data_IF_940940668709
#
_entry.id   IF_940940668709
#
_cell.length_a   1.000
_cell.length_b   1.000
_cell.length_c   1.000
_cell.angle_alpha   90.00
_cell.angle_beta   90.00
_cell.angle_gamma   90.00
#
_symmetry.space_group_name_H-M   'P 1'
#
loop_
_entity.id
_entity.type
_entity.pdbx_description
1 polymer ?
#
# COMPACT_ATOMS: atom_id res chain seq x y z
N UNK A 1 4.25 6.84 29.07
CA UNK A 1 4.87 6.42 28.16
C UNK A 1 4.87 7.56 26.91
N UNK A 2 4.24 8.08 26.76
CA UNK A 2 4.00 9.25 26.02
C UNK A 2 5.52 10.55 25.97
N UNK A 3 5.82 10.83 27.36
CA UNK A 3 6.93 11.62 27.18
C UNK A 3 8.12 11.22 27.44
N UNK A 4 8.33 10.12 27.63
CA UNK A 4 9.37 8.94 27.40
C UNK A 4 9.60 8.78 26.33
N UNK A 5 8.47 8.36 25.18
CA UNK A 5 8.98 8.05 23.90
C UNK A 5 9.53 9.43 22.98
N UNK A 6 9.02 10.62 23.46
CA UNK A 6 9.61 12.39 23.63
C UNK A 6 10.60 12.75 23.80
N UNK A 7 11.70 11.89 24.57
CA UNK A 7 13.11 12.40 24.84
C UNK A 7 12.89 12.64 26.34
N UNK A 8 11.54 12.56 27.12
CA UNK A 8 11.66 13.11 28.51
C UNK A 8 11.40 11.73 29.46
N UNK A 9 13.09 11.35 29.36
CA UNK A 9 12.78 9.74 30.17
C UNK A 9 13.09 9.91 31.43
N UNK A 10 13.00 11.13 32.03
CA UNK A 10 12.78 10.71 33.41
C UNK A 10 11.72 12.00 33.81
N UNK A 11 10.63 11.37 33.15
CA UNK A 11 8.94 12.35 33.49
C UNK A 11 8.56 11.42 34.37
N UNK A 12 8.31 12.26 35.42
CA UNK A 12 7.28 11.72 36.49
C UNK A 12 5.72 11.93 36.28
N UNK A 13 5.19 10.98 36.79
CA UNK A 13 3.81 11.39 36.67
C UNK A 13 3.24 10.44 37.87
N UNK A 14 2.63 11.48 38.76
CA UNK A 14 1.76 11.08 39.95
C UNK A 14 -0.06 11.95 39.72
N UNK A 15 -0.82 10.26 40.08
CA UNK A 15 -2.17 10.94 40.04
C UNK A 15 -2.85 11.17 41.68
N UNK A 16 -3.35 12.18 41.22
CA UNK A 16 -4.41 12.25 42.55
C UNK A 16 -5.81 12.17 42.28
N UNK A 17 -6.88 11.65 43.65
CA UNK A 17 -7.85 11.23 43.22
C UNK A 17 -8.89 12.67 44.38
N UNK A 18 -9.57 13.30 43.83
CA UNK A 18 -10.40 13.63 44.23
C UNK A 18 -11.87 13.13 44.33
N UNK A 19 -12.24 12.62 45.56
CA UNK A 19 -13.74 12.25 45.79
C UNK A 19 -14.47 12.82 46.22
N UNK A 20 -14.55 14.63 46.36
CA UNK A 20 -15.36 15.11 47.49
C UNK A 20 -16.55 15.29 46.74
N UNK A 21 -16.99 14.79 45.51
CA UNK A 21 -18.33 15.24 44.85
C UNK A 21 -19.03 13.73 44.99
N UNK A 22 -20.10 13.58 45.34
CA UNK A 22 -20.85 12.78 45.20
C UNK A 22 -21.01 12.13 44.06
N UNK A 23 -21.07 10.49 44.51
CA UNK A 23 -20.81 9.67 42.94
C UNK A 23 -19.90 10.01 41.82
N UNK A 24 -18.70 10.66 41.92
CA UNK A 24 -18.14 11.68 40.81
C UNK A 24 -16.80 11.16 41.46
N UNK A 25 -15.59 10.77 40.78
CA UNK A 25 -14.41 10.82 41.20
C UNK A 25 -13.52 11.42 39.97
N UNK A 26 -12.99 12.35 40.17
CA UNK A 26 -11.99 13.37 39.96
C UNK A 26 -10.92 12.94 40.18
N UNK A 27 -10.07 12.47 38.34
CA UNK A 27 -8.31 12.37 38.47
C UNK A 27 -7.93 13.30 38.00
N UNK A 28 -7.06 13.73 38.91
CA UNK A 28 -5.71 14.96 38.11
C UNK A 28 -4.35 13.97 38.02
N UNK A 29 -3.97 14.06 37.02
CA UNK A 29 -2.49 13.51 36.94
C UNK A 29 -1.28 14.89 36.52
N UNK A 30 -0.86 14.59 38.03
CA UNK A 30 0.17 15.65 37.57
C UNK A 30 1.41 15.21 37.20
N UNK A 31 2.06 16.30 36.13
CA UNK A 31 2.96 15.54 35.16
C UNK A 31 4.11 16.50 35.48
N UNK A 32 5.49 16.00 35.82
CA UNK A 32 6.89 16.89 35.89
C UNK A 32 8.04 16.11 34.17
N UNK A 33 7.84 16.90 33.59
CA UNK A 33 8.59 16.84 32.48
C UNK A 33 9.99 16.47 32.55
N UNK A 34 10.32 17.06 33.71
CA UNK A 34 11.87 16.91 33.71
C UNK A 34 12.52 17.66 32.23
N UNK A 35 13.54 17.80 32.06
CA UNK A 35 14.31 17.79 31.35
C UNK A 35 14.52 17.15 29.99
N UNK A 36 14.44 17.26 29.01
CA UNK A 36 14.29 16.05 27.83
C UNK A 36 15.80 15.78 27.16
N UNK A 37 16.53 14.85 26.84
CA UNK A 37 17.32 14.07 26.43
C UNK A 37 17.23 15.04 24.95
N UNK A 38 18.87 14.71 24.18
CA UNK A 38 19.12 15.77 23.27
C UNK A 38 19.89 14.61 22.54
N UNK A 39 19.82 14.60 21.18
CA UNK A 39 21.22 13.87 20.29
C UNK A 39 21.92 14.71 20.38
N UNK A 40 23.48 14.28 20.42
CA UNK A 40 24.70 15.30 20.48
C UNK A 40 25.01 14.93 19.45
N UNK A 41 25.14 13.35 19.30
CA UNK A 41 26.16 13.43 17.54
C UNK A 41 25.24 12.25 17.21
N UNK A 42 24.84 12.24 16.30
CA UNK A 42 24.06 11.08 15.25
C UNK A 42 25.01 10.43 14.15
N UNK A 43 25.46 8.99 14.69
CA UNK A 43 26.73 8.66 13.37
C UNK A 43 25.81 7.10 12.97
N UNK A 44 25.81 7.00 11.19
CA UNK A 44 25.44 6.15 10.52
C UNK A 44 26.20 5.16 9.88
N UNK A 45 27.27 4.59 10.22
CA UNK A 45 28.29 3.97 9.26
C UNK A 45 28.18 2.98 9.64
N UNK A 46 27.44 1.90 8.27
CA UNK A 46 26.89 0.50 8.39
C UNK A 46 27.90 -0.35 8.11
N UNK A 47 28.60 -1.41 8.75
CA UNK A 47 29.56 -2.40 8.27
C UNK A 47 28.98 -2.93 6.99
N UNK A 48 27.93 -2.89 6.31
CA UNK A 48 28.00 -3.59 4.88
C UNK A 48 27.91 -2.21 3.94
N UNK A 49 29.44 -1.91 2.91
CA UNK A 49 29.14 -0.66 2.08
C UNK A 49 28.41 -0.70 1.11
N UNK A 50 28.03 -1.59 0.83
CA UNK A 50 26.59 -1.59 -0.29
C UNK A 50 25.30 -0.85 0.46
N UNK A 51 24.81 -1.29 1.47
CA UNK A 51 23.61 -0.89 2.37
C UNK A 51 23.86 0.17 2.73
N UNK A 52 25.58 0.81 3.41
CA UNK A 52 25.80 1.74 4.26
C UNK A 52 25.47 3.09 2.46
N UNK A 53 26.21 2.64 1.14
CA UNK A 53 25.97 3.77 0.21
C UNK A 53 24.31 3.83 -0.27
N UNK A 54 24.09 3.41 0.13
CA UNK A 54 22.08 3.06 -0.39
C UNK A 54 21.79 4.10 1.05
N UNK A 55 22.28 3.89 2.09
CA UNK A 55 21.36 4.06 3.23
C UNK A 55 22.34 6.10 2.94
N UNK A 56 22.94 6.58 2.77
CA UNK A 56 23.37 7.54 2.61
C UNK A 56 23.44 8.18 0.69
N UNK A 57 22.30 7.85 0.09
CA UNK A 57 21.95 8.09 -1.26
C UNK A 57 20.82 9.53 -0.93
N UNK A 58 21.42 10.46 -2.05
CA UNK A 58 21.20 11.68 -1.81
C UNK A 58 19.68 11.46 -3.01
N UNK A 59 18.80 12.33 -3.05
CA UNK A 59 17.68 12.65 -3.65
C UNK A 59 17.94 12.68 -5.33
N UNK A 60 17.78 11.54 -6.35
CA UNK A 60 18.45 12.55 -7.74
C UNK A 60 17.87 13.20 -8.44
N UNK A 61 18.28 14.14 -8.96
CA UNK A 61 18.23 15.95 -9.35
C UNK A 61 17.69 15.15 -10.39
N UNK A 62 16.13 15.78 -10.19
CA UNK A 62 15.09 16.15 -11.81
C UNK A 62 15.55 16.10 -12.42
N UNK A 63 15.64 14.69 -13.86
CA UNK A 63 15.68 14.58 -14.76
C UNK A 63 14.34 14.23 -15.27
N UNK A 64 13.90 15.05 -16.15
CA UNK A 64 12.80 14.74 -16.82
C UNK A 64 12.20 13.39 -17.23
N UNK A 65 13.46 12.75 -17.81
CA UNK A 65 13.11 11.49 -18.67
C UNK A 65 13.08 10.43 -18.43
N UNK A 66 13.66 10.09 -16.97
CA UNK A 66 14.01 8.57 -16.60
C UNK A 66 13.55 7.59 -15.75
N UNK A 67 11.87 8.51 -15.10
CA UNK A 67 12.00 7.43 -14.13
C UNK A 67 10.47 7.80 -14.13
N UNK A 68 10.11 5.92 -14.24
CA UNK A 68 8.41 5.79 -14.23
C UNK A 68 7.98 6.11 -12.64
N UNK A 69 8.82 6.19 -11.86
CA UNK A 69 8.65 6.65 -10.48
C UNK A 69 8.33 7.99 -9.97
N UNK A 70 7.23 8.39 -8.89
CA UNK A 70 7.92 9.99 -8.27
C UNK A 70 8.49 9.65 -7.22
N UNK A 71 9.99 10.16 -7.29
CA UNK A 71 11.00 10.56 -6.27
C UNK A 71 10.14 11.42 -5.34
N UNK A 72 10.07 10.96 -3.97
CA UNK A 72 9.86 12.00 -2.95
C UNK A 72 11.41 11.99 -2.42
N UNK A 73 11.64 13.53 -2.13
CA UNK A 73 12.86 14.09 -1.89
C UNK A 73 13.12 13.23 -0.49
N UNK A 74 11.99 13.57 0.23
CA UNK A 74 11.75 13.27 2.14
C UNK A 74 12.57 11.62 2.10
N UNK A 75 12.42 11.09 1.09
CA UNK A 75 12.67 9.43 0.84
C UNK A 75 13.71 9.44 1.15
N UNK A 76 15.03 10.42 0.97
CA UNK A 76 16.71 10.62 0.97
C UNK A 76 17.41 11.66 1.81
N UNK A 77 16.62 12.02 2.97
CA UNK A 77 16.93 12.94 3.74
C UNK A 77 16.64 12.38 4.84
N UNK A 78 17.60 12.16 6.07
CA UNK A 78 18.09 11.69 7.72
C UNK A 78 16.99 12.63 8.13
N UNK A 79 16.58 11.52 8.75
CA UNK A 79 15.08 12.28 9.89
C UNK A 79 15.62 12.62 11.39
N UNK A 80 16.96 12.19 11.70
CA UNK A 80 17.80 12.51 12.92
C UNK A 80 18.62 13.46 12.65
N UNK A 81 18.53 14.25 13.79
CA UNK A 81 19.76 15.51 13.02
C UNK A 81 20.17 15.66 14.63
N UNK A 82 21.52 16.60 14.90
CA UNK A 82 22.40 16.73 16.39
C UNK A 82 21.22 17.50 16.75
N UNK A 83 21.28 17.89 17.70
CA UNK A 83 20.91 18.76 18.69
C UNK A 83 19.00 18.38 18.95
N UNK A 84 18.42 17.79 17.75
CA UNK A 84 17.22 16.82 18.37
C UNK A 84 16.60 16.41 19.52
N UNK A 85 15.40 16.72 20.06
CA UNK A 85 15.21 15.44 20.66
C UNK A 85 15.79 14.16 20.41
N UNK A 86 15.69 13.06 21.65
CA UNK A 86 15.62 12.12 21.46
C UNK A 86 14.34 11.33 21.71
N UNK A 87 13.67 11.63 19.99
CA UNK A 87 12.35 11.28 19.70
C UNK A 87 12.27 9.55 19.78
N UNK A 88 12.13 8.97 20.29
CA UNK A 88 11.78 7.14 19.74
C UNK A 88 11.36 6.98 18.25
N UNK A 89 10.21 7.58 18.35
CA UNK A 89 9.38 7.41 17.10
C UNK A 89 9.47 8.13 15.76
N UNK A 90 10.90 9.01 15.76
CA UNK A 90 11.63 9.69 15.15
C UNK A 90 12.92 8.34 14.56
N UNK A 91 13.04 8.08 15.41
CA UNK A 91 14.54 6.93 15.36
C UNK A 91 13.86 6.16 15.05
N UNK A 92 12.23 5.78 15.08
CA UNK A 92 11.87 4.05 14.25
C UNK A 92 11.26 4.72 12.80
N UNK A 93 10.89 6.02 12.85
CA UNK A 93 10.57 6.42 11.28
C UNK A 93 11.94 6.34 10.54
N UNK A 94 13.01 6.87 11.06
CA UNK A 94 14.70 6.82 9.94
C UNK A 94 14.89 5.19 10.29
N UNK A 95 14.87 4.31 10.66
CA UNK A 95 14.83 3.01 10.38
C UNK A 95 14.21 2.41 9.46
N UNK A 96 12.84 3.22 9.43
CA UNK A 96 11.56 3.08 8.52
C UNK A 96 12.06 3.49 7.25
N UNK A 97 12.49 4.79 7.09
CA UNK A 97 13.10 5.25 5.75
C UNK A 97 14.14 4.28 5.20
N UNK A 98 15.01 4.19 5.73
CA UNK A 98 16.40 3.18 5.00
C UNK A 98 16.13 1.56 5.19
N UNK A 99 14.95 0.97 5.39
CA UNK A 99 14.61 0.21 5.07
C UNK A 99 13.73 0.23 4.33
N UNK A 100 13.00 0.89 3.88
CA UNK A 100 12.07 1.18 2.44
C UNK A 100 13.01 1.43 1.46
N UNK A 101 14.12 2.40 1.64
CA UNK A 101 15.43 2.55 0.53
C UNK A 101 16.01 1.61 -0.03
N UNK A 102 16.15 0.27 0.94
CA UNK A 102 17.00 -1.13 0.48
C UNK A 102 15.97 -1.58 0.12
N UNK A 103 14.39 -1.99 0.67
CA UNK A 103 13.83 -3.37 -0.37
C UNK A 103 13.32 -2.53 -1.53
N UNK A 104 13.51 -1.33 -2.14
CA UNK A 104 12.94 -0.58 -3.40
C UNK A 104 14.32 -0.72 -4.27
N UNK A 105 15.44 -1.36 -3.40
CA UNK A 105 16.70 -1.77 -4.46
C UNK A 105 17.05 -3.21 -4.35
N UNK A 106 16.67 -3.93 -3.96
CA UNK A 106 16.79 -5.37 -4.28
C UNK A 106 16.63 -6.47 -2.59
N UNK A 107 16.80 -5.54 -1.61
CA UNK A 107 16.58 -6.12 -0.18
C UNK A 107 15.17 -6.83 -0.02
N UNK A 108 14.94 -8.06 -0.54
CA UNK A 108 13.74 -8.31 -0.17
C UNK A 108 13.49 -8.56 1.09
N UNK A 109 14.20 -9.61 1.78
CA UNK A 109 13.95 -10.14 3.18
C UNK A 109 14.63 -8.78 4.14
N UNK A 110 14.82 -8.25 4.05
CA UNK A 110 15.46 -6.65 4.93
C UNK A 110 14.18 -5.96 5.67
N UNK A 111 14.18 -5.84 7.09
CA UNK A 111 13.21 -5.24 7.93
C UNK A 111 14.19 -4.64 8.85
N UNK A 112 13.05 -3.78 9.35
CA UNK A 112 13.73 -2.27 10.50
C UNK A 112 14.49 -2.84 11.36
N UNK A 113 14.15 -4.38 12.18
CA UNK A 113 14.79 -4.85 12.63
C UNK A 113 16.07 -5.10 13.12
N UNK A 114 16.65 -5.22 11.70
CA UNK A 114 17.91 -5.33 11.31
C UNK A 114 19.24 -4.12 11.60
N UNK A 115 18.48 -2.89 11.61
CA UNK A 115 18.94 -1.52 12.08
C UNK A 115 18.78 -1.30 13.73
N UNK A 116 19.79 -1.29 14.35
CA UNK A 116 19.24 -0.62 15.35
C UNK A 116 20.10 0.78 16.05
N UNK A 117 20.18 0.96 17.25
CA UNK A 117 20.67 1.85 18.06
C UNK A 117 21.39 1.85 18.49
N UNK A 118 22.70 2.15 18.96
CA UNK A 118 23.79 1.86 20.35
C UNK A 118 23.49 3.59 20.67
N UNK A 119 23.25 3.49 21.86
CA UNK A 119 23.15 4.96 22.88
C UNK A 119 23.74 5.23 23.61
N UNK A 120 24.52 5.88 23.95
CA UNK A 120 25.71 6.71 24.64
C UNK A 120 25.18 8.10 25.68
N UNK A 121 25.14 7.85 26.61
CA UNK A 121 24.53 8.51 27.81
C UNK A 121 25.20 8.96 28.91
N UNK A 122 26.70 8.33 29.07
CA UNK A 122 27.44 8.28 29.57
C UNK A 122 27.87 10.19 30.64
N UNK A 123 27.70 11.16 29.38
CA UNK A 123 28.39 11.86 30.07
C UNK A 123 27.27 13.07 31.38
N UNK A 124 26.75 12.40 31.84
CA UNK A 124 26.10 13.23 33.20
C UNK A 124 25.05 14.48 32.74
N UNK A 125 24.48 14.31 31.82
CA UNK A 125 23.61 15.56 30.95
C UNK A 125 22.68 14.76 30.15
N UNK A 126 22.02 15.45 29.89
CA UNK A 126 20.48 15.40 29.05
C UNK A 126 20.94 15.14 28.06
N UNK A 127 22.31 14.27 27.51
CA UNK A 127 22.41 14.33 25.93
C UNK A 127 22.83 13.09 25.59
N UNK A 128 23.14 12.42 24.43
CA UNK A 128 22.96 11.27 23.95
C UNK A 128 23.20 11.17 22.71
N UNK A 129 24.60 10.43 22.69
CA UNK A 129 25.22 10.02 21.13
C UNK A 129 24.56 8.58 21.20
N UNK A 130 24.16 8.83 19.19
CA UNK A 130 23.80 7.93 18.86
C UNK A 130 24.40 7.21 17.93
N UNK A 131 24.78 5.65 17.76
CA UNK A 131 25.18 5.33 16.55
C UNK A 131 24.54 4.01 16.11
N UNK A 132 24.12 4.44 14.76
CA UNK A 132 23.21 3.23 13.69
C UNK A 132 24.18 2.33 13.40
N UNK A 133 23.21 0.98 13.69
CA UNK A 133 23.94 -0.27 13.43
C UNK A 133 23.56 -1.21 12.97
N UNK A 134 23.61 -2.07 12.23
CA UNK A 134 23.55 -3.11 10.92
C UNK A 134 23.24 -4.38 11.91
N UNK A 135 23.08 -5.29 11.86
CA UNK A 135 22.39 -6.35 12.60
C UNK A 135 22.43 -7.15 11.49
N UNK A 136 23.27 -8.65 11.62
CA UNK A 136 23.96 -9.69 10.21
C UNK A 136 22.36 -10.49 9.78
N UNK A 137 22.14 -10.98 9.01
CA UNK A 137 20.30 -11.81 8.53
C UNK A 137 21.04 -12.97 9.09
N UNK A 138 20.15 -13.29 9.63
CA UNK A 138 20.11 -14.85 10.46
C UNK A 138 19.41 -15.84 9.04
N UNK A 139 20.52 -16.56 8.85
CA UNK A 139 19.94 -17.95 8.09
C UNK A 139 19.19 -19.05 8.66
N UNK A 140 18.33 -19.68 8.47
CA UNK A 140 18.44 -20.79 9.59
C UNK A 140 18.38 -21.88 8.75
N UNK A 141 19.56 -22.69 9.05
CA UNK A 141 19.83 -23.97 7.98
C UNK A 141 19.07 -25.24 8.60
N UNK A 142 18.72 -26.44 7.45
CA UNK A 142 18.03 -27.39 7.50
C UNK A 142 17.91 -27.97 8.67
N UNK A 143 19.33 -28.12 9.28
CA UNK A 143 19.80 -28.61 10.91
C UNK A 143 19.26 -27.98 11.73
N UNK A 144 18.46 -27.19 11.93
CA UNK A 144 18.34 -26.12 12.82
C UNK A 144 19.42 -24.75 13.57
N UNK A 145 20.58 -25.39 12.89
CA UNK A 145 21.80 -23.83 13.43
C UNK A 145 21.23 -22.52 12.51
N UNK A 146 21.76 -21.66 13.43
CA UNK A 146 20.95 -20.04 12.92
C UNK A 146 23.07 -19.36 12.39
N UNK A 147 22.92 -19.11 11.05
CA UNK A 147 24.34 -18.63 10.60
C UNK A 147 24.23 -17.64 10.22
N UNK A 148 24.93 -16.78 10.90
CA UNK A 148 24.80 -14.78 10.47
C UNK A 148 25.21 -14.80 8.96
N UNK A 149 25.17 -13.95 8.24
CA UNK A 149 25.43 -13.56 6.99
C UNK A 149 25.10 -12.51 6.51
N UNK A 150 25.22 -11.93 5.22
CA UNK A 150 25.22 -10.87 4.65
C UNK A 150 24.18 -10.70 4.07
N UNK A 151 23.28 -9.29 4.39
CA UNK A 151 22.16 -9.41 3.80
C UNK A 151 22.30 -9.57 2.03
N UNK A 152 21.30 -9.92 1.45
CA UNK A 152 21.40 -10.63 -0.18
C UNK A 152 20.26 -9.45 -0.92
N UNK A 153 20.79 -9.12 -2.04
CA UNK A 153 19.74 -8.53 -2.95
C UNK A 153 19.05 -10.07 -3.50
N UNK A 154 17.72 -9.45 -3.92
CA UNK A 154 17.00 -10.68 -4.63
C UNK A 154 16.95 -10.04 -6.25
N UNK A 155 16.68 -11.03 -7.27
CA UNK A 155 16.29 -11.01 -8.49
C UNK A 155 14.86 -11.79 -9.00
N UNK A 156 13.89 -10.63 -9.74
CA UNK A 156 12.84 -11.42 -9.95
C UNK A 156 13.55 -12.69 -10.90
N UNK A 157 12.51 -14.06 -10.60
CA UNK A 157 12.80 -14.73 -11.95
C UNK A 157 11.53 -15.04 -12.63
N UNK A 158 10.17 -15.79 -12.50
CA UNK A 158 9.15 -15.36 -12.84
C UNK A 158 7.96 -14.91 -12.56
N UNK A 159 7.23 -14.63 -13.44
CA UNK A 159 6.18 -13.56 -12.67
C UNK A 159 4.85 -14.41 -13.14
N UNK A 160 3.75 -14.96 -12.57
CA UNK A 160 2.99 -15.87 -12.52
C UNK A 160 1.31 -15.22 -12.35
N UNK A 161 0.54 -14.91 -12.90
CA UNK A 161 -0.59 -14.62 -12.50
C UNK A 161 -1.83 -15.05 -12.45
N UNK A 162 -2.92 -15.67 -11.46
CA UNK A 162 -3.67 -16.40 -11.54
C UNK A 162 -5.03 -15.93 -11.10
N UNK A 163 -6.20 -15.89 -12.16
CA UNK A 163 -7.18 -15.03 -12.37
C UNK A 163 -8.44 -15.64 -11.64
N UNK A 164 -8.49 -16.63 -11.01
CA UNK A 164 -9.24 -17.57 -10.84
C UNK A 164 -9.02 -18.44 -9.36
N UNK A 165 -8.31 -17.60 -8.12
CA UNK A 165 -8.31 -17.86 -6.88
C UNK A 165 -8.88 -18.32 -5.80
N UNK A 166 -9.81 -19.05 -5.48
CA UNK A 166 -10.60 -19.38 -4.70
C UNK A 166 -9.49 -19.29 -3.33
N UNK A 167 -9.90 -17.99 -2.11
CA UNK A 167 -8.88 -18.46 -1.05
C UNK A 167 -9.77 -19.42 -0.11
N UNK A 168 -10.98 -19.89 0.06
CA UNK A 168 -11.38 -21.06 0.74
C UNK A 168 -11.26 -22.24 0.34
N UNK A 169 -11.17 -22.64 -0.56
CA UNK A 169 -11.31 -23.96 -1.56
C UNK A 169 -9.97 -24.42 -1.33
N UNK A 170 -8.89 -23.32 -1.85
CA UNK A 170 -7.51 -24.12 -1.91
C UNK A 170 -6.43 -23.96 -0.43
N UNK A 171 -6.00 -25.22 -0.29
CA UNK A 171 -4.60 -25.84 0.71
C UNK A 171 -3.53 -25.22 -0.32
N UNK A 172 -2.79 -24.65 0.53
CA UNK A 172 -1.38 -24.19 0.10
C UNK A 172 -0.45 -24.54 -0.39
N UNK A 173 -0.79 -26.20 -0.81
CA UNK A 173 0.27 -27.39 -1.63
C UNK A 173 -0.23 -27.25 -3.06
N UNK A 174 -2.15 -26.83 -3.38
CA UNK A 174 -2.20 -26.95 -4.76
C UNK A 174 -2.37 -26.00 -5.31
N UNK A 175 -1.28 -25.37 -6.14
CA UNK A 175 -1.15 -24.17 -7.15
C UNK A 175 -1.24 -25.54 -8.38
N UNK A 176 -1.17 -26.34 -8.85
CA UNK A 176 -1.73 -27.14 -9.60
C UNK A 176 -2.61 -26.97 -10.46
N UNK A 177 -3.32 -25.72 -11.14
CA UNK A 177 -3.97 -25.30 -11.80
C UNK A 177 -4.12 -26.62 -13.37
N UNK A 178 -4.34 -27.82 -13.14
CA UNK A 178 -3.84 -29.38 -13.84
C UNK A 178 -4.75 -28.65 -14.69
N UNK A 179 -5.80 -27.57 -15.00
CA UNK A 179 -6.97 -27.77 -16.40
C UNK A 179 -6.71 -26.07 -16.51
N UNK A 180 -5.69 -25.46 -16.41
CA UNK A 180 -5.67 -23.91 -16.54
C UNK A 180 -5.48 -23.43 -17.54
N UNK A 181 -6.21 -22.97 -18.41
CA UNK A 181 -5.81 -22.05 -19.72
C UNK A 181 -4.41 -21.55 -19.53
N UNK A 182 -3.18 -21.66 -20.22
CA UNK A 182 -2.15 -20.83 -19.45
C UNK A 182 -1.73 -20.08 -20.82
N UNK A 183 -1.55 -18.85 -20.39
CA UNK A 183 -1.16 -17.66 -21.76
C UNK A 183 0.10 -17.16 -21.33
N UNK A 184 1.16 -17.06 -21.97
CA UNK A 184 2.50 -16.32 -22.42
C UNK A 184 1.87 -15.06 -22.91
N UNK A 185 2.06 -13.50 -21.65
CA UNK A 185 2.12 -12.26 -22.16
C UNK A 185 2.92 -11.72 -21.93
N UNK A 186 3.94 -11.42 -23.20
CA UNK A 186 5.25 -11.22 -22.64
C UNK A 186 6.03 -11.94 -21.99
N UNK A 187 6.70 -11.19 -21.01
CA UNK A 187 7.40 -12.24 -20.02
C UNK A 187 7.05 -12.70 -18.69
N UNK A 188 5.19 -12.45 -18.82
CA UNK A 188 4.21 -13.11 -17.65
C UNK A 188 3.78 -14.18 -18.09
N UNK A 189 3.52 -15.52 -17.35
CA UNK A 189 3.02 -16.29 -17.40
C UNK A 189 1.56 -16.08 -16.85
N UNK A 190 0.17 -16.25 -17.37
CA UNK A 190 -1.08 -15.79 -16.73
C UNK A 190 -2.06 -17.28 -17.02
N UNK A 191 -2.64 -17.71 -15.93
CA UNK A 191 -3.07 -18.77 -15.42
C UNK A 191 -4.82 -18.59 -15.42
N UNK A 192 -5.25 -19.10 -16.36
CA UNK A 192 -7.14 -19.04 -16.94
C UNK A 192 -7.46 -20.03 -15.68
N UNK A 193 -8.52 -19.73 -15.11
CA UNK A 193 -9.03 -21.23 -14.37
C UNK A 193 -10.74 -21.36 -15.27
N UNK A 194 -11.38 -22.31 -14.60
CA UNK A 194 -12.58 -22.57 -15.05
C UNK A 194 -13.31 -21.51 -15.54
N UNK A 195 -13.40 -19.94 -15.40
CA UNK A 195 -14.45 -19.33 -15.65
C UNK A 195 -13.66 -18.75 -17.11
N UNK A 196 -12.46 -19.18 -17.36
CA UNK A 196 -12.11 -18.65 -18.80
C UNK A 196 -11.14 -17.86 -18.77
N UNK A 197 -11.04 -16.76 -20.00
CA UNK A 197 -10.12 -15.35 -19.94
C UNK A 197 -11.11 -14.12 -19.89
N UNK A 198 -11.60 -14.65 -18.52
CA UNK A 198 -12.03 -13.23 -17.62
C UNK A 198 -11.67 -11.51 -18.39
N UNK A 199 -10.38 -11.57 -18.21
CA UNK A 199 -9.52 -10.28 -18.60
C UNK A 199 -8.66 -10.59 -19.43
N UNK A 200 -8.27 -9.73 -20.76
CA UNK A 200 -7.46 -9.48 -21.64
C UNK A 200 -6.33 -10.04 -20.96
N UNK A 201 -5.73 -10.54 -21.57
CA UNK A 201 -3.82 -10.58 -21.33
C UNK A 201 -2.94 -9.42 -21.37
N UNK A 202 -3.32 -8.51 -22.20
CA UNK A 202 -2.80 -7.50 -22.20
C UNK A 202 -3.09 -6.19 -20.89
N UNK A 203 -4.31 -6.40 -20.84
CA UNK A 203 -4.94 -5.41 -19.63
C UNK A 203 -3.65 -6.19 -18.33
N UNK A 204 -3.66 -7.37 -17.31
CA UNK A 204 -3.38 -7.97 -16.89
C UNK A 204 -1.54 -7.64 -16.75
N UNK A 205 -0.83 -7.43 -17.95
CA UNK A 205 0.54 -7.42 -18.11
C UNK A 205 0.61 -5.89 -18.10
N UNK A 206 -0.12 -4.78 -18.34
CA UNK A 206 -0.15 -3.28 -17.86
C UNK A 206 -0.27 -3.11 -16.87
N UNK A 207 -0.80 -3.63 -15.94
CA UNK A 207 -0.98 -3.83 -14.79
C UNK A 207 0.10 -4.03 -13.64
N UNK A 208 0.89 -4.82 -14.18
CA UNK A 208 2.08 -4.93 -13.91
C UNK A 208 3.34 -5.00 -13.69
N UNK A 209 3.98 -4.08 -12.93
CA UNK A 209 5.17 -3.45 -12.64
C UNK A 209 6.20 -3.96 -12.26
N UNK A 210 6.41 -5.35 -12.10
CA UNK A 210 7.23 -6.39 -11.56
C UNK A 210 7.50 -7.41 -12.59
N UNK A 211 8.72 -7.20 -13.00
CA UNK A 211 9.34 -7.38 -14.23
C UNK A 211 10.29 -8.22 -14.05
N UNK A 212 10.48 -9.61 -14.78
CA UNK A 212 11.51 -10.50 -14.45
C UNK A 212 12.98 -10.39 -14.79
N UNK A 213 13.82 -10.88 -14.26
CA UNK A 213 14.77 -10.44 -14.39
C UNK A 213 15.98 -9.41 -14.20
N UNK A 214 14.78 -8.49 -13.33
CA UNK A 214 15.18 -7.07 -12.86
C UNK A 214 14.87 -6.98 -10.90
N UNK A 215 16.10 -6.34 -10.73
CA UNK A 215 16.02 -6.35 -8.86
C UNK A 215 14.85 -6.23 -8.59
N UNK A 216 14.39 -7.17 -7.26
CA UNK A 216 12.90 -6.66 -6.56
C UNK A 216 13.13 -5.41 -6.38
N UNK A 217 12.14 -4.63 -6.16
CA UNK A 217 11.86 -3.85 -5.63
C UNK A 217 10.36 -3.47 -4.84
N UNK A 218 10.30 -3.13 -4.01
CA UNK A 218 8.95 -3.16 -3.16
C UNK A 218 7.75 -2.23 -3.81
N UNK A 219 8.54 -0.65 -4.24
CA UNK A 219 7.49 -0.09 -5.21
C UNK A 219 6.84 -0.43 -6.32
N UNK A 220 7.20 -1.21 -7.04
CA UNK A 220 6.79 -1.92 -7.91
C UNK A 220 5.99 -3.20 -7.49
N UNK A 221 6.06 -3.70 -6.40
CA UNK A 221 4.83 -4.52 -5.95
C UNK A 221 3.74 -3.86 -5.14
N UNK A 222 3.58 -2.35 -4.89
CA UNK A 222 3.05 -1.58 -4.25
C UNK A 222 2.04 -1.15 -5.46
N UNK A 223 2.61 -0.60 -6.44
CA UNK A 223 2.14 -0.57 -8.02
C UNK A 223 1.54 -1.30 -8.67
N UNK A 224 1.75 -2.34 -8.62
CA UNK A 224 1.19 -4.01 -9.49
C UNK A 224 0.02 -3.89 -8.19
N UNK A 225 0.09 -4.16 -6.88
CA UNK A 225 -1.15 -4.58 -6.20
C UNK A 225 -2.23 -2.96 -6.34
N UNK A 226 -1.52 -1.54 -6.37
CA UNK A 226 -2.62 -0.76 -6.17
C UNK A 226 -3.29 -1.01 -8.01
N UNK A 227 -2.89 -1.37 -9.05
CA UNK A 227 -2.72 -1.58 -10.31
C UNK A 227 -4.12 -2.38 -10.57
N UNK A 228 -4.20 -3.69 -9.74
CA UNK A 228 -5.17 -4.92 -10.03
C UNK A 228 -5.80 -4.19 -9.21
N UNK A 229 -5.98 -3.73 -7.86
CA UNK A 229 -6.90 -3.52 -6.82
C UNK A 229 -7.77 -2.60 -7.37
N UNK A 230 -7.54 -1.70 -8.61
CA UNK A 230 -8.53 -0.88 -9.47
C UNK A 230 -9.39 -1.26 -10.42
N UNK A 231 -8.48 -2.80 -10.80
CA UNK A 231 -9.52 -3.80 -12.02
C UNK A 231 -11.17 -3.98 -11.07
N UNK A 232 -11.65 -3.83 -11.07
CA UNK A 232 -13.58 -3.62 -10.82
C UNK A 232 -13.89 -5.25 -11.06
N UNK A 233 -13.11 -5.75 -12.16
CA UNK A 233 -13.58 -7.31 -12.81
C UNK A 233 -12.79 -8.45 -11.98
N UNK A 234 -11.98 -7.68 -10.92
CA UNK A 234 -10.75 -8.56 -10.01
C UNK A 234 -11.22 -8.18 -8.41
N UNK A 235 -11.20 -8.94 -7.97
CA UNK A 235 -10.81 -9.04 -5.77
C UNK A 235 -10.02 -9.61 -5.66
N UNK A 236 -9.97 -9.47 -4.02
CA UNK A 236 -9.10 -9.82 -3.74
C UNK A 236 -7.44 -10.66 -4.03
N UNK A 237 -6.82 -9.73 -4.43
CA UNK A 237 -5.55 -9.51 -5.20
C UNK A 237 -4.28 -9.71 -3.61
N UNK A 238 -4.00 -10.99 -4.02
CA UNK A 238 -2.57 -11.45 -3.68
C UNK A 238 -1.41 -11.47 -3.81
N UNK A 239 0.22 -10.78 -3.54
CA UNK A 239 0.97 -11.06 -4.48
C UNK A 239 1.87 -11.80 -3.25
N UNK A 240 2.42 -13.02 -3.72
CA UNK A 240 3.55 -13.84 -2.92
C UNK A 240 4.71 -13.69 -3.72
N UNK A 241 5.52 -14.49 -2.25
CA UNK A 241 7.04 -14.27 -3.44
C UNK A 241 7.27 -15.81 -2.61
N UNK A 242 7.94 -16.31 -3.77
CA UNK A 242 8.74 -18.00 -2.84
C UNK A 242 10.12 -17.81 -3.37
N UNK A 243 10.89 -17.78 -2.52
CA UNK A 243 12.64 -17.98 -2.76
C UNK A 243 13.17 -18.85 -3.27
N UNK A 244 13.92 -18.81 -4.19
CA UNK A 244 14.80 -19.91 -4.72
C UNK A 244 16.43 -19.20 -5.18
N UNK A 245 16.98 -20.07 -4.28
CA UNK A 245 18.36 -19.98 -4.36
C UNK A 245 19.48 -20.52 -5.83
N UNK A 246 19.53 -19.94 -6.66
CA UNK A 246 20.37 -20.73 -7.74
C UNK A 246 21.48 -19.71 -8.17
N UNK A 247 22.72 -20.93 -8.28
CA UNK A 247 24.16 -20.59 -8.54
C UNK A 247 24.67 -19.63 -7.84
N UNK A 248 24.01 -19.65 -6.35
CA UNK A 248 24.67 -18.38 -5.36
C UNK A 248 23.89 -17.01 -5.65
N UNK A 249 22.91 -16.87 -6.43
CA UNK A 249 21.91 -15.71 -6.68
C UNK A 249 20.75 -15.95 -5.59
N UNK A 250 19.84 -15.12 -5.02
CA UNK A 250 19.17 -14.84 -4.65
C UNK A 250 17.77 -14.59 -5.63
N UNK A 251 17.03 -15.44 -5.81
CA UNK A 251 15.76 -14.96 -6.49
C UNK A 251 14.60 -15.35 -6.14
N UNK A 252 13.18 -14.68 -6.54
CA UNK A 252 12.08 -15.03 -6.41
C UNK A 252 11.09 -15.08 -7.30
N UNK A 253 10.40 -15.93 -7.01
CA UNK A 253 9.57 -16.47 -7.86
C UNK A 253 8.13 -15.81 -7.56
N UNK A 254 7.39 -14.72 -8.29
CA UNK A 254 6.28 -13.92 -8.22
C UNK A 254 5.30 -14.74 -8.45
N UNK A 255 3.82 -14.98 -7.66
CA UNK A 255 2.29 -15.27 -7.73
C UNK A 255 1.77 -13.97 -7.36
N UNK A 256 1.14 -13.57 -8.38
CA UNK A 256 -0.02 -12.80 -8.00
C UNK A 256 -1.41 -13.31 -8.10
N UNK A 257 -1.92 -13.34 -6.96
CA UNK A 257 -3.75 -14.38 -6.80
C UNK A 257 -4.38 -13.47 -7.05
N UNK A 258 -5.36 -13.64 -7.76
CA UNK A 258 -6.49 -12.31 -7.97
C UNK A 258 -7.78 -13.42 -8.13
N UNK A 259 -8.94 -13.34 -7.29
CA UNK A 259 -10.56 -14.16 -7.54
C UNK A 259 -11.36 -13.31 -8.67
N UNK A 260 -11.89 -13.79 -9.74
CA UNK A 260 -13.00 -12.94 -10.17
C UNK A 260 -13.63 -11.98 -9.44
N UNK A 261 -14.40 -10.37 -9.47
CA UNK A 261 -15.67 -10.23 -9.03
C UNK A 261 -16.99 -10.34 -9.73
N UNK A 262 -17.72 -9.56 -9.09
CA UNK A 262 -19.50 -10.36 -9.87
C UNK A 262 -19.81 -9.10 -10.92
N UNK A 263 -19.63 -9.64 -12.21
CA UNK A 263 -19.44 -8.62 -13.30
C UNK A 263 -20.88 -7.76 -13.06
N UNK A 264 -21.99 -7.75 -12.89
CA UNK A 264 -23.20 -7.50 -12.73
C UNK A 264 -23.99 -6.81 -11.54
N UNK A 265 -24.65 -5.81 -11.30
CA UNK A 265 -25.34 -5.23 -10.46
C UNK A 265 -26.24 -4.57 -10.96
N UNK A 266 -27.44 -5.00 -9.93
CA UNK A 266 -28.70 -3.83 -10.06
C UNK A 266 -29.09 -3.08 -8.84
N UNK A 267 -29.47 -2.41 -8.70
CA UNK A 267 -30.35 -1.29 -7.75
C UNK A 267 -31.31 -0.87 -8.03
N UNK A 268 -32.14 -0.81 -7.16
CA UNK A 268 -33.52 0.05 -7.38
C UNK A 268 -33.16 0.75 -6.16
N UNK A 269 -33.67 2.14 -6.23
CA UNK A 269 -33.70 3.20 -5.24
C UNK A 269 -34.95 4.04 -5.16
N UNK A 270 -35.95 4.11 -4.26
CA UNK A 270 -37.00 5.01 -3.74
C UNK A 270 -36.23 5.94 -3.03
N UNK A 271 -37.03 6.98 -3.32
CA UNK A 271 -37.06 8.29 -2.19
C UNK A 271 -38.58 9.13 -2.34
N UNK A 272 -38.59 9.32 -1.07
CA UNK A 272 -39.69 10.29 -0.64
C UNK A 272 -39.21 11.62 -0.31
N UNK A 273 -39.73 12.84 -0.88
CA UNK A 273 -39.16 14.06 -0.68
C UNK A 273 -40.41 14.88 -0.22
N UNK A 274 -39.84 16.14 0.94
CA UNK A 274 -41.09 16.78 1.33
C UNK A 274 -40.26 17.94 1.58
N UNK A 275 -40.54 18.98 0.45
CA UNK A 275 -39.82 20.06 0.30
C UNK A 275 -40.67 21.73 0.54
N UNK A 276 -40.36 22.36 1.66
CA UNK A 276 -41.73 23.31 2.09
C UNK A 276 -43.14 23.59 2.09
N UNK A 277 -43.77 22.18 2.07
CA UNK A 277 -44.76 21.38 1.59
C UNK A 277 -45.20 20.70 0.68
N UNK A 278 -44.45 20.57 -0.42
CA UNK A 278 -44.34 19.73 -1.58
C UNK A 278 -43.84 18.58 -0.92
N UNK A 279 -44.98 17.77 -1.50
CA UNK A 279 -44.21 15.69 -1.42
C UNK A 279 -44.61 15.68 -2.57
N UNK A 280 -43.09 15.11 -2.25
CA UNK A 280 -42.29 14.16 -4.32
C UNK A 280 -42.18 12.26 -3.77
N UNK A 281 -42.22 11.74 -4.69
CA UNK A 281 -41.65 10.47 -4.66
C UNK A 281 -40.70 10.39 -6.13
N UNK A 282 -39.77 9.62 -5.48
CA UNK A 282 -39.23 9.24 -6.94
C UNK A 282 -38.64 7.82 -7.00
N UNK A 283 -38.46 7.17 -8.07
CA UNK A 283 -37.93 5.67 -8.03
C UNK A 283 -37.15 5.94 -8.91
N UNK A 284 -35.96 5.13 -9.26
CA UNK A 284 -34.63 5.01 -10.04
C UNK A 284 -34.24 3.57 -9.88
N UNK A 285 -33.73 3.00 -11.00
CA UNK A 285 -33.27 1.37 -11.42
C UNK A 285 -32.04 1.79 -12.09
N UNK A 286 -31.35 1.15 -11.11
CA UNK A 286 -29.36 1.24 -12.03
C UNK A 286 -29.37 -0.22 -12.53
N UNK A 287 -28.39 -0.28 -13.42
CA UNK A 287 -27.71 -1.60 -13.49
C UNK A 287 -26.13 -0.96 -14.37
N UNK A 288 -25.19 -1.75 -13.36
CA UNK A 288 -23.82 -1.93 -13.70
C UNK A 288 -22.93 -3.07 -13.95
N UNK A 289 -22.48 -2.83 -15.41
CA UNK A 289 -21.37 -4.20 -15.88
C UNK A 289 -20.11 -3.61 -15.66
N UNK A 290 -19.06 -4.83 -14.84
CA UNK A 290 -17.85 -4.37 -14.73
C UNK A 290 -16.67 -4.60 -15.23
N UNK A 291 -16.96 -5.23 -16.88
CA UNK A 291 -15.93 -5.68 -17.54
C UNK A 291 -16.52 -5.78 -18.70
N UNK A 292 -16.95 -4.78 -19.35
CA UNK A 292 -17.67 -4.92 -20.81
C UNK A 292 -16.58 -4.96 -21.56
N UNK A 293 -16.08 -4.64 -21.81
CA UNK A 293 -15.51 -5.15 -23.11
C UNK A 293 -13.96 -5.95 -22.73
N UNK A 294 -13.79 -6.84 -21.52
CA UNK A 294 -13.14 -7.35 -20.42
C UNK A 294 -11.43 -7.02 -20.34
N UNK A 295 -11.89 -5.29 -20.55
CA UNK A 295 -10.42 -4.71 -19.88
C UNK A 295 -11.03 -4.15 -18.57
N UNK A 296 -12.44 -4.66 -17.99
CA UNK A 296 -12.37 -3.57 -16.39
C UNK A 296 -13.07 -2.71 -16.87
N UNK A 297 -13.68 -2.58 -17.97
CA UNK A 297 -14.50 -1.17 -18.14
C UNK A 297 -15.53 -1.05 -17.62
N UNK A 298 -16.34 0.01 -16.61
CA UNK A 298 -17.60 0.21 -16.11
C UNK A 298 -18.89 0.85 -17.42
N UNK A 299 -20.02 -0.18 -17.26
CA UNK A 299 -21.00 0.45 -17.85
C UNK A 299 -21.79 0.90 -16.69
N UNK A 300 -22.55 2.37 -16.55
CA UNK A 300 -23.37 1.91 -15.83
C UNK A 300 -24.74 3.01 -16.41
N UNK A 301 -25.79 2.20 -16.25
CA UNK A 301 -27.05 2.94 -16.16
C UNK A 301 -28.24 3.29 -15.44
N UNK A 302 -28.65 4.49 -15.28
CA UNK A 302 -29.75 4.67 -14.33
C UNK A 302 -30.70 5.47 -15.12
N UNK A 303 -32.13 4.96 -14.77
CA UNK A 303 -33.68 5.35 -15.50
C UNK A 303 -34.03 5.80 -13.98
N UNK A 304 -34.45 7.44 -13.87
CA UNK A 304 -35.26 7.68 -12.79
C UNK A 304 -36.41 8.54 -13.20
N UNK A 305 -37.59 8.06 -12.71
CA UNK A 305 -38.89 8.67 -12.65
C UNK A 305 -39.06 9.38 -11.27
N UNK A 306 -39.47 10.66 -11.61
CA UNK A 306 -39.97 11.43 -10.36
C UNK A 306 -41.06 12.46 -10.61
N UNK A 307 -41.98 12.54 -9.31
CA UNK A 307 -43.55 13.26 -8.98
C UNK A 307 -43.58 13.92 -7.90
N UNK A 308 -44.18 15.27 -8.39
CA UNK A 308 -44.10 16.40 -6.77
C UNK A 308 -45.34 16.97 -7.16
N UNK A 309 -46.05 16.86 -5.48
CA UNK A 309 -47.24 17.59 -5.87
C UNK A 309 -47.23 19.27 -5.37
N UNK A 310 -47.26 20.12 -6.23
CA UNK A 310 -47.12 21.43 -5.68
C UNK A 310 -48.22 21.34 -5.05
N UNK A 311 -48.41 21.73 -3.20
CA UNK A 311 -49.70 22.28 -2.79
C UNK A 311 -49.91 23.76 -2.70
N UNK A 312 -48.66 24.89 -3.42
CA UNK A 312 -49.04 26.07 -2.93
C UNK A 312 -49.64 26.77 -4.22
N UNK A 313 -49.55 26.02 -5.51
CA UNK A 313 -49.48 26.55 -6.85
C UNK A 313 -51.23 26.85 -6.73
N UNK A 314 -51.63 28.09 -6.84
CA UNK A 314 -52.92 28.49 -7.09
C UNK A 314 -53.99 28.00 -8.32
N UNK A 315 -52.76 27.24 -8.81
CA UNK A 315 -53.64 26.50 -10.06
C UNK A 315 -53.43 24.82 -9.45
N UNK A 316 -53.26 24.16 -8.64
CA UNK A 316 -52.82 22.53 -8.04
C UNK A 316 -52.06 21.93 -9.37
N UNK A 317 -51.42 22.25 -9.33
CA UNK A 317 -50.17 21.55 -10.14
C UNK A 317 -49.24 20.30 -9.96
N UNK A 318 -48.94 19.51 -10.51
CA UNK A 318 -48.17 18.37 -10.28
C UNK A 318 -46.76 18.32 -11.29
N UNK A 319 -45.51 17.80 -10.65
CA UNK A 319 -44.52 18.24 -11.57
C UNK A 319 -43.99 16.63 -11.70
N UNK A 320 -43.54 16.06 -12.83
CA UNK A 320 -43.41 14.63 -13.17
C UNK A 320 -41.88 14.83 -13.81
N UNK A 321 -40.64 14.06 -13.53
CA UNK A 321 -39.33 14.14 -14.28
C UNK A 321 -38.87 12.65 -14.37
N UNK A 322 -38.62 12.44 -15.85
CA UNK A 322 -38.24 11.52 -16.09
C UNK A 322 -36.40 11.59 -16.98
N UNK A 323 -35.61 10.49 -16.33
CA UNK A 323 -34.26 10.89 -16.93
C UNK A 323 -33.65 9.04 -16.80
N UNK A 324 -32.83 9.49 -18.21
CA UNK A 324 -31.66 8.44 -18.09
C UNK A 324 -30.38 8.82 -18.38
N UNK A 325 -29.76 7.71 -17.64
CA UNK A 325 -28.20 8.21 -18.02
C UNK A 325 -27.15 6.96 -17.91
N UNK A 326 -26.65 7.46 -19.24
CA UNK A 326 -25.73 6.01 -19.40
C UNK A 326 -24.10 6.83 -19.31
N UNK A 327 -23.24 5.75 -18.81
CA UNK A 327 -21.48 6.35 -18.67
C UNK A 327 -21.05 4.56 -18.95
N UNK A 328 -19.67 5.00 -19.31
CA UNK A 328 -18.60 3.99 -19.48
C UNK A 328 -17.85 4.76 -18.69
N UNK A 329 -17.07 4.03 -18.01
CA UNK A 329 -16.20 4.31 -17.12
C UNK A 329 -14.61 3.43 -17.65
N UNK A 330 -13.66 4.24 -18.02
CA UNK A 330 -12.42 3.19 -18.13
C UNK A 330 -11.21 3.19 -17.28
N UNK A 331 -10.99 2.39 -16.97
CA UNK A 331 -9.82 1.79 -15.96
C UNK A 331 -8.73 2.70 -16.25
N UNK A 332 -7.97 3.13 -17.20
CA UNK A 332 -7.12 3.76 -18.46
C UNK A 332 -7.19 4.62 -19.02
N UNK A 333 -6.09 5.31 -19.03
CA UNK A 333 -5.78 6.00 -20.02
C UNK A 333 -5.95 5.94 -21.89
N UNK A 334 -7.22 6.35 -22.34
CA UNK A 334 -7.03 5.54 -23.87
C UNK A 334 -6.72 6.69 -24.78
N UNK A 335 -5.72 7.71 -24.61
CA UNK A 335 -5.71 8.21 -25.28
C UNK A 335 -4.44 7.49 -26.54
N UNK A 336 -4.47 7.86 -27.38
CA UNK A 336 -3.84 5.96 -28.81
C UNK A 336 -2.38 6.93 -29.52
N UNK A 337 -2.42 8.27 -28.83
CA UNK A 337 -0.67 8.37 -29.53
C UNK A 337 0.00 8.73 -28.43
N UNK A 338 -0.20 8.63 -27.45
CA UNK A 338 0.62 8.84 -26.05
C UNK A 338 1.24 7.27 -25.59
N UNK A 339 2.61 7.53 -25.40
CA UNK A 339 3.57 5.89 -25.03
C UNK A 339 3.37 5.84 -23.91
N UNK A 340 3.17 4.40 -23.72
CA UNK A 340 3.15 3.32 -22.66
C UNK A 340 3.98 4.42 -21.07
N UNK A 341 4.69 4.44 -21.50
CA UNK A 341 5.67 5.30 -20.14
C UNK A 341 4.85 6.03 -19.32
N UNK A 342 4.12 6.59 -20.13
CA UNK A 342 3.18 8.48 -19.99
C UNK A 342 2.00 7.66 -19.16
N UNK A 343 1.36 6.50 -19.97
CA UNK A 343 0.47 6.24 -19.57
C UNK A 343 0.43 5.31 -18.31
N UNK A 344 1.44 5.04 -18.13
CA UNK A 344 1.92 4.13 -16.28
C UNK A 344 2.28 5.54 -15.71
N UNK A 345 2.78 6.77 -15.52
CA UNK A 345 2.82 7.76 -15.05
C UNK A 345 1.84 8.54 -14.63
N UNK A 346 0.93 8.67 -15.37
CA UNK A 346 -0.56 9.42 -15.18
C UNK A 346 -1.22 8.58 -14.11
N UNK A 347 -1.33 7.31 -14.37
CA UNK A 347 -2.15 6.85 -13.56
C UNK A 347 -1.27 6.28 -12.29
N UNK A 348 -0.23 6.29 -11.64
CA UNK A 348 0.94 6.42 -10.80
C UNK A 348 0.87 7.25 -9.74
N UNK A 349 0.13 8.65 -10.33
CA UNK A 349 -0.20 9.81 -9.58
C UNK A 349 -1.42 9.74 -8.98
#
# INVERSE_FOLDING_TARGET
RFFINKGYVNAEVSAEIDTSRQKKAVVIYKINSNEPYRIHNYTMELDDSKIDSIAHLKAPKRSAASSAFRVYPEDYTSLVKDSSLFDRDILDKERQRITTLLRRRGYYAFNRDYLAYLADSSYNRNIVDLDMILKPYRKLKPDGSVVDTLHRQYYIKDVTIVTDYDPLNQTQSDLSFASADTVKAGDLQILYGENGRTIRPNVLRRSTYITPGRLFNERAVEQTYSSFAALRALRNVNIRFTEVEERDTMMLNCTILTSPAKLQGFGVDLEGTNSAGDFGFASSVSYQHRNLFRGSEILSTKVRGAYEALSKSSAGGSYWEVGAEASVLFPRFLLPFVNESFKRRVRAS
#
